data_IF_343512579237
#
_entry.id   IF_343512579237
#
_cell.length_a   1.000
_cell.length_b   1.000
_cell.length_c   1.000
_cell.angle_alpha   90.00
_cell.angle_beta   90.00
_cell.angle_gamma   90.00
#
_symmetry.space_group_name_H-M   'P 1'
#
loop_
_entity.id
_entity.type
_entity.pdbx_description
1 polymer ?
#
# COMPACT_ATOMS: atom_id res chain seq x y z
N UNK A 1 -57.62 -27.42 -18.92
CA UNK A 1 -56.89 -28.63 -19.11
C UNK A 1 -55.61 -28.34 -20.05
N UNK A 2 -56.15 -27.78 -21.40
CA UNK A 2 -55.15 -27.89 -22.10
C UNK A 2 -54.06 -26.81 -22.34
N UNK A 3 -54.46 -25.50 -21.34
CA UNK A 3 -53.53 -24.61 -20.87
C UNK A 3 -52.43 -24.76 -20.05
N UNK A 4 -52.46 -26.24 -19.49
CA UNK A 4 -51.35 -26.63 -18.55
C UNK A 4 -50.49 -27.86 -19.30
N UNK A 5 -51.10 -28.38 -20.37
CA UNK A 5 -50.49 -29.13 -21.07
C UNK A 5 -49.45 -28.01 -22.61
N UNK A 6 -50.17 -27.12 -23.16
CA UNK A 6 -49.34 -26.38 -23.39
C UNK A 6 -48.06 -25.49 -22.94
N UNK A 7 -48.25 -25.42 -21.92
CA UNK A 7 -47.16 -24.94 -20.92
C UNK A 7 -45.93 -25.58 -20.16
N UNK A 8 -46.52 -26.85 -20.13
CA UNK A 8 -45.54 -27.98 -20.08
C UNK A 8 -45.19 -28.20 -21.59
N UNK A 9 -45.63 -28.47 -22.69
CA UNK A 9 -44.92 -28.79 -24.22
C UNK A 9 -44.27 -27.78 -23.88
N UNK A 10 -44.62 -26.36 -24.15
CA UNK A 10 -43.90 -24.75 -24.15
C UNK A 10 -42.50 -24.96 -23.49
N UNK A 11 -42.76 -25.49 -21.97
CA UNK A 11 -41.45 -25.31 -21.12
C UNK A 11 -40.49 -26.58 -21.27
N UNK A 12 -41.29 -27.95 -22.29
CA UNK A 12 -39.83 -28.77 -22.27
C UNK A 12 -39.00 -28.61 -23.81
N UNK A 13 -40.14 -27.74 -24.87
CA UNK A 13 -39.47 -27.61 -25.73
C UNK A 13 -38.50 -26.49 -25.46
N UNK A 14 -38.81 -25.44 -24.90
CA UNK A 14 -37.91 -24.36 -24.45
C UNK A 14 -36.56 -25.00 -23.78
N UNK A 15 -36.94 -25.53 -23.00
CA UNK A 15 -35.85 -26.58 -22.13
C UNK A 15 -34.56 -27.23 -23.43
N UNK A 16 -35.14 -28.00 -24.07
CA UNK A 16 -34.64 -28.61 -25.55
C UNK A 16 -34.10 -27.48 -25.93
N UNK A 17 -34.59 -26.50 -26.51
CA UNK A 17 -34.00 -25.49 -27.14
C UNK A 17 -33.01 -25.00 -26.83
N UNK A 18 -32.80 -24.94 -25.34
CA UNK A 18 -31.31 -24.20 -24.45
C UNK A 18 -30.56 -25.28 -24.80
N UNK A 19 -30.78 -26.03 -24.34
CA UNK A 19 -29.52 -27.12 -24.73
C UNK A 19 -28.69 -26.69 -26.21
N UNK A 20 -29.59 -26.93 -27.39
CA UNK A 20 -28.72 -26.57 -28.68
C UNK A 20 -28.10 -25.13 -28.27
N UNK A 21 -29.05 -24.20 -28.15
CA UNK A 21 -28.01 -22.57 -28.18
C UNK A 21 -27.11 -22.93 -26.95
N UNK A 22 -26.80 -23.47 -25.92
CA UNK A 22 -25.54 -23.53 -25.00
C UNK A 22 -24.30 -24.62 -25.65
N UNK A 23 -24.50 -25.46 -26.32
CA UNK A 23 -24.03 -26.35 -27.17
C UNK A 23 -23.19 -25.07 -28.04
N UNK A 24 -24.35 -24.78 -28.95
CA UNK A 24 -23.38 -23.50 -30.18
C UNK A 24 -22.64 -22.55 -29.91
N UNK A 25 -23.13 -21.80 -28.61
CA UNK A 25 -22.58 -20.83 -28.17
C UNK A 25 -21.44 -21.39 -27.39
N UNK A 26 -21.02 -22.82 -26.58
CA UNK A 26 -19.72 -23.51 -26.12
C UNK A 26 -19.10 -23.44 -27.86
N UNK A 27 -19.79 -23.77 -28.40
CA UNK A 27 -18.64 -24.03 -29.84
C UNK A 27 -18.17 -23.12 -30.51
N UNK A 28 -19.37 -21.98 -30.52
CA UNK A 28 -18.37 -20.79 -31.46
C UNK A 28 -17.35 -20.04 -30.58
N UNK A 29 -17.49 -19.89 -29.07
CA UNK A 29 -16.25 -19.73 -28.11
C UNK A 29 -15.23 -20.27 -28.12
N UNK A 30 -15.37 -21.77 -28.08
CA UNK A 30 -13.80 -22.70 -28.36
C UNK A 30 -13.57 -22.31 -30.32
N UNK A 31 -14.38 -22.16 -30.93
CA UNK A 31 -13.54 -21.68 -31.97
C UNK A 31 -13.25 -20.01 -32.38
N UNK A 32 -14.01 -19.16 -31.89
CA UNK A 32 -13.34 -18.26 -32.30
C UNK A 32 -12.29 -17.88 -31.18
N UNK A 33 -11.97 -18.62 -29.96
CA UNK A 33 -10.49 -18.78 -29.49
C UNK A 33 -9.29 -19.25 -30.27
N UNK A 34 -9.88 -20.46 -31.20
CA UNK A 34 -9.04 -21.08 -31.70
C UNK A 34 -8.63 -20.91 -33.43
N UNK A 35 -9.50 -19.89 -33.50
CA UNK A 35 -9.01 -19.04 -34.73
C UNK A 35 -8.09 -17.44 -34.42
N UNK A 36 -8.68 -17.51 -33.57
CA UNK A 36 -7.64 -15.48 -32.88
C UNK A 36 -6.59 -15.53 -33.68
N UNK A 37 -6.25 -14.97 -34.62
CA UNK A 37 -4.91 -14.78 -35.38
C UNK A 37 -4.41 -15.91 -36.21
N UNK A 38 -4.78 -16.67 -36.74
CA UNK A 38 -5.01 -17.45 -37.81
C UNK A 38 -5.97 -17.27 -39.10
N UNK A 39 -5.24 -17.72 -40.17
CA UNK A 39 -6.25 -17.74 -41.36
C UNK A 39 -5.78 -19.08 -41.96
N UNK A 40 -6.64 -20.32 -41.49
CA UNK A 40 -6.40 -21.61 -42.10
C UNK A 40 -5.50 -22.46 -41.59
N UNK A 41 -5.87 -23.93 -41.42
CA UNK A 41 -5.28 -24.65 -40.70
C UNK A 41 -6.31 -26.22 -39.80
N UNK A 42 -5.53 -27.31 -39.80
CA UNK A 42 -6.63 -28.19 -38.42
C UNK A 42 -6.99 -27.71 -36.89
N UNK A 43 -7.79 -27.16 -36.64
CA UNK A 43 -8.33 -26.88 -35.23
C UNK A 43 -7.53 -27.83 -34.06
N UNK A 44 -6.92 -27.14 -33.34
CA UNK A 44 -5.91 -28.34 -32.14
C UNK A 44 -6.90 -27.36 -31.02
N UNK A 45 -7.95 -28.72 -30.46
CA UNK A 45 -8.65 -28.12 -28.93
C UNK A 45 -7.77 -28.39 -27.92
N UNK A 46 -7.68 -27.56 -27.10
CA UNK A 46 -7.02 -27.99 -25.29
C UNK A 46 -7.65 -28.65 -24.74
N UNK A 47 -7.44 -29.40 -23.63
CA UNK A 47 -7.74 -30.46 -22.23
C UNK A 47 -9.37 -29.52 -21.85
N UNK A 48 -9.23 -28.30 -21.36
CA UNK A 48 -10.57 -27.84 -20.74
C UNK A 48 -11.51 -27.48 -22.33
N UNK A 49 -11.04 -27.21 -23.37
CA UNK A 49 -11.91 -26.95 -24.22
C UNK A 49 -12.80 -28.46 -24.74
N UNK A 50 -11.75 -29.29 -24.86
CA UNK A 50 -12.51 -30.62 -24.78
C UNK A 50 -13.75 -30.82 -24.19
N UNK A 51 -13.34 -30.76 -22.56
CA UNK A 51 -13.80 -31.25 -21.30
C UNK A 51 -15.30 -30.29 -21.58
N UNK A 52 -15.51 -29.02 -22.02
CA UNK A 52 -16.32 -28.67 -21.50
C UNK A 52 -17.52 -28.64 -23.24
N UNK A 53 -16.91 -29.10 -24.41
CA UNK A 53 -17.62 -29.55 -25.25
C UNK A 53 -18.20 -30.87 -25.11
N UNK A 54 -17.54 -31.71 -24.09
CA UNK A 54 -18.18 -33.00 -24.16
C UNK A 54 -19.33 -32.55 -23.05
N UNK A 55 -19.26 -32.52 -21.84
CA UNK A 55 -20.12 -31.74 -20.73
C UNK A 55 -21.46 -31.25 -21.99
N UNK A 56 -21.41 -30.38 -22.50
CA UNK A 56 -22.66 -29.85 -23.12
C UNK A 56 -22.83 -30.82 -24.02
N UNK A 57 -22.48 -31.52 -24.91
CA UNK A 57 -22.19 -32.61 -26.02
C UNK A 57 -23.41 -33.51 -25.04
N UNK A 58 -22.84 -34.31 -23.78
CA UNK A 58 -23.73 -35.18 -23.09
C UNK A 58 -25.15 -34.64 -22.78
N UNK A 59 -25.47 -33.27 -22.28
CA UNK A 59 -27.17 -33.03 -21.92
C UNK A 59 -27.61 -32.59 -23.52
N UNK A 60 -27.31 -32.54 -24.88
CA UNK A 60 -28.07 -32.23 -25.85
C UNK A 60 -28.29 -33.87 -26.41
N UNK A 61 -27.26 -35.10 -26.23
CA UNK A 61 -27.91 -36.50 -26.39
C UNK A 61 -27.37 -36.49 -27.99
N UNK A 62 -27.35 -37.64 -28.08
CA UNK A 62 -27.29 -38.46 -29.56
C UNK A 62 -27.61 -37.95 -30.87
N UNK A 63 -29.19 -37.95 -30.67
CA UNK A 63 -30.79 -37.54 -31.14
C UNK A 63 -30.63 -36.36 -31.39
N UNK A 64 -30.00 -35.55 -30.94
CA UNK A 64 -29.70 -33.74 -30.94
C UNK A 64 -28.61 -33.88 -31.75
N UNK A 65 -27.74 -34.04 -32.32
CA UNK A 65 -26.41 -34.11 -32.82
C UNK A 65 -26.77 -34.53 -34.72
N UNK A 66 -28.37 -34.63 -35.15
CA UNK A 66 -28.81 -35.10 -36.26
C UNK A 66 -29.33 -33.95 -36.89
N UNK A 67 -29.61 -32.74 -36.05
CA UNK A 67 -29.73 -31.46 -36.33
C UNK A 67 -28.95 -30.60 -36.42
N UNK A 68 -27.29 -30.98 -35.93
CA UNK A 68 -26.16 -29.84 -35.69
C UNK A 68 -25.36 -30.61 -36.37
N UNK A 69 -24.48 -29.65 -37.50
CA UNK A 69 -22.85 -29.97 -37.80
C UNK A 69 -21.76 -29.63 -36.83
N UNK A 70 -21.00 -30.55 -35.82
CA UNK A 70 -20.58 -30.09 -35.25
C UNK A 70 -19.19 -30.30 -35.31
N UNK A 71 -18.18 -29.07 -34.88
CA UNK A 71 -16.92 -29.19 -35.29
C UNK A 71 -15.81 -30.74 -34.91
N UNK A 72 -16.40 -31.39 -34.08
CA UNK A 72 -15.67 -32.93 -33.93
C UNK A 72 -17.01 -33.80 -33.38
N UNK A 73 -16.57 -34.81 -34.25
CA UNK A 73 -17.56 -36.36 -34.04
C UNK A 73 -18.56 -36.30 -33.22
N UNK A 74 -19.70 -36.33 -32.79
CA UNK A 74 -20.68 -36.93 -31.77
C UNK A 74 -19.72 -37.55 -31.30
N UNK A 75 -18.90 -39.38 -31.72
CA UNK A 75 -18.90 -40.46 -31.28
C UNK A 75 -17.27 -39.59 -30.36
N UNK A 76 -16.40 -38.91 -31.24
CA UNK A 76 -15.44 -38.37 -30.50
C UNK A 76 -15.72 -37.56 -28.77
N UNK A 77 -17.05 -36.94 -28.90
CA UNK A 77 -17.33 -36.34 -27.30
C UNK A 77 -17.85 -36.96 -26.96
N UNK A 78 -18.58 -38.12 -26.93
CA UNK A 78 -19.00 -38.85 -26.23
C UNK A 78 -17.63 -40.42 -25.74
N UNK A 79 -16.50 -40.28 -26.42
CA UNK A 79 -15.83 -40.76 -26.05
C UNK A 79 -14.69 -39.79 -24.58
N UNK A 80 -14.92 -38.64 -25.23
CA UNK A 80 -14.32 -37.82 -24.30
C UNK A 80 -14.96 -37.83 -22.97
N UNK A 81 -16.03 -37.67 -22.72
CA UNK A 81 -17.44 -37.43 -21.68
C UNK A 81 -16.66 -38.67 -20.73
N UNK A 82 -16.72 -39.90 -21.64
CA UNK A 82 -16.46 -41.21 -20.80
C UNK A 82 -15.34 -41.14 -20.26
N UNK A 83 -13.92 -40.55 -20.86
CA UNK A 83 -12.39 -40.46 -20.23
C UNK A 83 -13.05 -39.66 -18.91
N UNK A 84 -13.81 -38.33 -18.84
CA UNK A 84 -13.78 -37.40 -17.95
C UNK A 84 -14.89 -38.63 -16.48
N UNK A 85 -15.17 -39.29 -16.48
CA UNK A 85 -16.26 -40.45 -16.11
C UNK A 85 -14.89 -40.85 -15.10
N UNK A 86 -14.32 -41.93 -15.76
CA UNK A 86 -13.35 -42.54 -15.60
C UNK A 86 -12.29 -41.62 -14.97
N UNK A 87 -12.24 -40.30 -15.42
CA UNK A 87 -11.01 -40.19 -14.33
C UNK A 87 -11.83 -39.49 -12.95
N UNK A 88 -13.25 -39.57 -12.80
CA UNK A 88 -13.64 -39.51 -11.57
C UNK A 88 -13.75 -40.30 -10.97
N UNK A 89 -13.20 -41.34 -11.32
CA UNK A 89 -12.94 -43.02 -10.34
C UNK A 89 -12.14 -43.39 -10.07
N UNK A 90 -10.77 -42.49 -10.89
CA UNK A 90 -9.57 -43.07 -10.76
C UNK A 90 -9.04 -42.22 -9.18
N UNK A 91 -9.29 -42.75 -8.00
CA UNK A 91 -9.23 -42.11 -6.90
C UNK A 91 -7.27 -42.51 -6.77
N UNK A 92 -6.16 -41.52 -7.01
CA UNK A 92 -5.05 -42.50 -6.52
C UNK A 92 -4.77 -41.88 -4.69
N UNK A 93 -4.62 -43.16 -4.41
CA UNK A 93 -4.51 -43.45 -3.01
C UNK A 93 -2.92 -42.72 -2.69
N UNK A 94 -2.94 -41.43 -2.12
CA UNK A 94 -2.26 -40.96 -1.93
C UNK A 94 -0.79 -41.82 -0.82
N UNK A 95 0.17 -42.25 -1.23
CA UNK A 95 0.66 -42.73 -0.22
C UNK A 95 0.84 -41.74 1.03
N UNK A 96 1.10 -41.74 2.06
CA UNK A 96 1.71 -41.21 3.15
C UNK A 96 3.06 -41.01 3.21
N UNK A 97 3.68 -39.91 2.47
CA UNK A 97 5.10 -39.55 2.06
C UNK A 97 5.58 -39.32 3.88
N UNK A 98 6.96 -38.92 3.26
CA UNK A 98 7.99 -38.28 4.19
C UNK A 98 7.00 -37.48 5.39
N UNK A 99 6.79 -37.33 6.48
CA UNK A 99 6.49 -36.85 7.80
C UNK A 99 6.24 -35.55 7.03
N UNK A 100 5.29 -34.64 7.09
CA UNK A 100 5.65 -33.31 6.98
C UNK A 100 6.46 -32.43 8.15
N UNK A 101 7.20 -31.10 7.14
CA UNK A 101 7.90 -30.26 8.39
C UNK A 101 6.48 -29.56 9.42
N UNK A 102 6.94 -29.75 10.45
CA UNK A 102 6.31 -29.24 11.74
C UNK A 102 5.94 -27.82 11.10
N UNK A 103 5.13 -27.26 11.87
CA UNK A 103 3.75 -26.31 11.22
C UNK A 103 5.00 -24.86 11.52
N UNK A 104 5.09 -24.60 13.14
CA UNK A 104 5.85 -24.03 13.69
C UNK A 104 7.38 -23.33 12.76
N UNK A 105 8.30 -24.78 12.28
CA UNK A 105 9.28 -24.14 11.60
C UNK A 105 8.42 -23.97 10.06
N UNK A 106 7.52 -24.70 9.75
CA UNK A 106 7.25 -23.68 8.48
C UNK A 106 6.83 -22.52 8.39
N UNK A 107 5.91 -21.74 9.56
CA UNK A 107 5.60 -20.63 9.57
C UNK A 107 7.28 -19.64 9.82
N UNK A 108 7.92 -20.02 10.81
CA UNK A 108 9.02 -18.99 10.90
C UNK A 108 10.05 -19.14 9.71
N UNK A 109 10.12 -20.07 8.80
CA UNK A 109 10.41 -20.11 7.75
C UNK A 109 9.99 -19.33 6.44
N UNK A 110 8.85 -19.12 6.88
CA UNK A 110 8.01 -17.76 5.85
C UNK A 110 8.03 -16.31 6.27
N UNK A 111 8.10 -16.16 8.43
CA UNK A 111 8.29 -14.87 8.55
C UNK A 111 10.03 -14.74 7.81
N UNK A 112 11.05 -15.74 8.49
CA UNK A 112 12.09 -15.09 8.03
C UNK A 112 12.62 -14.65 6.39
N UNK A 113 11.55 -15.86 5.79
CA UNK A 113 11.90 -15.10 4.52
C UNK A 113 11.25 -13.59 3.79
N UNK A 114 10.41 -13.67 4.71
CA UNK A 114 9.56 -12.53 4.11
C UNK A 114 10.18 -10.93 5.02
N UNK A 115 10.58 -10.99 6.00
CA UNK A 115 11.15 -10.10 6.45
C UNK A 115 12.88 -10.07 6.09
N UNK A 116 13.15 -10.78 5.71
CA UNK A 116 14.34 -10.99 5.06
C UNK A 116 14.70 -11.47 3.47
N UNK A 117 13.93 -10.53 2.44
CA UNK A 117 13.90 -10.69 1.18
C UNK A 117 15.39 -11.09 0.35
N UNK A 118 16.36 -11.12 0.77
CA UNK A 118 17.48 -11.28 0.24
C UNK A 118 18.17 -12.59 0.45
N UNK A 119 17.66 -13.14 1.63
CA UNK A 119 18.05 -14.89 2.04
C UNK A 119 17.54 -15.70 0.90
N UNK A 120 18.47 -16.08 0.59
CA UNK A 120 18.64 -17.57 -0.31
C UNK A 120 18.39 -18.80 0.85
N UNK A 121 18.50 -19.68 0.00
CA UNK A 121 18.08 -20.87 0.65
C UNK A 121 18.99 -21.48 1.93
N UNK A 122 19.94 -20.98 1.39
CA UNK A 122 21.31 -21.75 2.67
C UNK A 122 21.51 -20.21 3.38
N UNK A 123 21.52 -19.30 3.41
CA UNK A 123 21.41 -18.90 4.65
C UNK A 123 19.88 -18.54 5.59
N UNK A 124 18.88 -19.09 5.18
CA UNK A 124 17.76 -19.47 6.18
C UNK A 124 18.06 -20.56 6.48
N UNK A 125 18.68 -21.75 6.03
CA UNK A 125 18.78 -23.07 6.63
C UNK A 125 20.23 -23.09 7.94
N UNK A 126 21.10 -22.16 7.61
CA UNK A 126 22.37 -21.41 8.90
C UNK A 126 21.44 -20.46 9.53
N UNK A 127 20.49 -19.76 9.77
CA UNK A 127 20.04 -19.25 10.37
C UNK A 127 19.28 -19.80 11.43
N UNK A 128 18.55 -21.16 10.53
CA UNK A 128 17.90 -22.16 11.56
C UNK A 128 18.66 -23.32 12.37
N UNK A 129 20.14 -23.55 11.90
CA UNK A 129 20.78 -24.45 12.33
C UNK A 129 21.21 -23.65 13.71
N UNK A 130 21.34 -22.22 14.01
CA UNK A 130 22.08 -21.54 15.21
C UNK A 130 20.38 -21.89 16.35
N UNK A 131 19.17 -21.80 15.82
CA UNK A 131 18.13 -22.41 16.71
C UNK A 131 17.85 -23.59 16.48
N UNK A 132 19.08 -24.83 16.88
CA UNK A 132 18.75 -26.12 16.94
C UNK A 132 17.66 -26.57 15.84
N UNK A 133 17.43 -26.25 14.59
CA UNK A 133 16.15 -26.75 13.65
C UNK A 133 17.12 -27.07 12.68
N UNK A 134 17.27 -28.41 12.56
CA UNK A 134 17.83 -29.44 11.29
C UNK A 134 16.78 -29.30 10.12
N UNK A 135 16.80 -28.48 9.05
CA UNK A 135 16.29 -28.78 8.01
C UNK A 135 16.99 -28.35 6.50
N UNK A 136 16.82 -29.18 5.24
CA UNK A 136 17.44 -29.02 3.81
C UNK A 136 16.94 -27.96 3.34
N UNK A 137 18.06 -26.88 2.34
CA UNK A 137 17.93 -26.07 2.08
C UNK A 137 16.47 -26.64 0.61
N UNK A 138 16.34 -27.78 0.33
CA UNK A 138 15.55 -28.52 -0.79
C UNK A 138 14.42 -27.98 -0.02
N UNK A 139 14.09 -28.40 1.36
CA UNK A 139 12.81 -28.46 2.36
C UNK A 139 12.26 -27.10 2.01
N UNK A 140 13.48 -25.59 2.60
CA UNK A 140 13.02 -24.26 2.57
C UNK A 140 12.44 -24.32 1.41
N UNK A 141 13.41 -24.37 0.51
CA UNK A 141 12.77 -23.89 -1.55
C UNK A 141 11.78 -24.81 -1.71
N UNK A 142 11.34 -25.54 -1.03
CA UNK A 142 9.43 -26.82 -1.40
C UNK A 142 8.75 -25.69 -0.44
N UNK A 143 8.84 -25.40 0.86
CA UNK A 143 8.32 -24.22 1.63
C UNK A 143 7.47 -22.54 0.86
N UNK A 144 8.73 -22.48 0.53
CA UNK A 144 9.09 -21.41 0.00
C UNK A 144 7.41 -20.67 -1.81
N UNK A 145 8.16 -22.10 -2.18
CA UNK A 145 7.51 -22.47 -3.47
C UNK A 145 5.77 -23.20 -3.32
N UNK A 146 5.73 -23.23 -2.16
CA UNK A 146 4.36 -23.96 -1.87
C UNK A 146 3.29 -22.68 -1.35
N UNK A 147 4.02 -21.77 -0.62
CA UNK A 147 3.62 -20.41 -0.74
C UNK A 147 3.76 -19.47 -1.12
N UNK A 148 3.63 -20.02 -2.78
CA UNK A 148 4.12 -18.84 -3.82
C UNK A 148 4.84 -17.79 -4.03
N UNK A 149 6.28 -17.97 -3.14
CA UNK A 149 7.07 -17.09 -2.75
C UNK A 149 8.53 -17.36 -3.37
N UNK A 150 8.95 -16.25 -4.46
CA UNK A 150 10.12 -16.60 -5.29
C UNK A 150 11.25 -17.12 -4.70
N UNK A 151 12.55 -17.43 -5.44
CA UNK A 151 13.63 -17.66 -4.85
C UNK A 151 14.73 -16.30 -4.69
N UNK A 152 15.25 -16.13 -3.95
CA UNK A 152 16.38 -15.08 -3.98
C UNK A 152 17.06 -14.93 -5.13
N UNK A 153 17.73 -13.99 -5.74
CA UNK A 153 17.77 -12.61 -5.53
C UNK A 153 16.43 -11.96 -6.17
N UNK A 154 15.09 -12.77 -6.84
CA UNK A 154 13.86 -12.13 -7.82
C UNK A 154 12.74 -11.79 -6.38
N UNK A 155 12.96 -12.54 -5.52
CA UNK A 155 12.30 -12.39 -4.25
C UNK A 155 12.49 -10.49 -4.36
N UNK A 156 11.22 -9.89 -4.16
CA UNK A 156 11.40 -8.09 -3.65
C UNK A 156 12.03 -7.82 -4.73
N UNK A 157 12.42 -8.03 -6.06
CA UNK A 157 12.89 -6.68 -7.08
C UNK A 157 11.76 -5.69 -7.15
N UNK A 158 10.52 -5.60 -6.36
CA UNK A 158 10.06 -4.47 -5.66
C UNK A 158 9.94 -4.56 -4.22
N UNK A 159 11.03 -4.15 -3.73
CA UNK A 159 11.06 -3.86 -2.07
C UNK A 159 10.03 -2.78 -1.76
N UNK A 160 8.91 -2.88 -1.34
CA UNK A 160 7.96 -2.35 -0.14
C UNK A 160 8.74 -0.73 -0.45
N UNK A 161 7.85 0.35 -1.56
CA UNK A 161 8.50 1.73 -1.09
C UNK A 161 8.71 2.05 0.55
N UNK A 162 7.80 1.61 1.06
CA UNK A 162 7.03 1.71 2.50
C UNK A 162 8.49 1.55 2.87
N UNK A 163 9.40 0.43 3.26
CA UNK A 163 10.45 -0.63 4.05
C UNK A 163 11.36 0.04 3.46
N UNK A 164 11.67 0.73 2.35
CA UNK A 164 12.40 1.26 1.79
C UNK A 164 13.38 2.47 2.40
N UNK A 165 12.04 3.19 2.17
CA UNK A 165 11.71 4.58 3.07
C UNK A 165 11.86 4.71 4.45
N UNK A 166 11.60 3.53 5.94
CA UNK A 166 11.68 3.39 6.77
C UNK A 166 13.14 3.22 7.03
N UNK A 167 13.95 2.65 6.06
CA UNK A 167 15.20 1.94 6.22
C UNK A 167 15.87 3.69 6.59
N UNK A 168 15.70 4.52 6.05
CA UNK A 168 16.30 5.99 5.29
C UNK A 168 15.86 6.80 5.99
N UNK A 169 14.62 6.79 7.27
CA UNK A 169 13.77 7.66 7.65
C UNK A 169 14.44 8.64 8.46
N UNK A 170 15.52 8.28 9.61
CA UNK A 170 16.11 8.93 10.48
C UNK A 170 16.76 9.82 9.93
N UNK A 171 17.33 10.32 8.48
CA UNK A 171 18.04 10.55 7.93
C UNK A 171 17.71 11.82 7.13
N UNK A 172 15.94 11.73 6.86
CA UNK A 172 15.36 12.16 5.95
C UNK A 172 14.56 13.61 7.05
N UNK A 173 14.53 14.51 6.44
CA UNK A 173 13.33 15.98 6.66
C UNK A 173 12.82 16.20 5.44
N UNK A 174 11.47 16.71 5.31
CA UNK A 174 10.70 17.25 4.82
C UNK A 174 10.27 19.01 5.51
N UNK A 175 10.31 19.74 4.04
CA UNK A 175 9.70 21.43 4.41
C UNK A 175 8.76 21.61 3.68
N UNK A 176 7.66 22.55 4.50
CA UNK A 176 7.26 23.27 3.45
C UNK A 176 6.61 24.68 3.93
N UNK A 177 5.82 25.47 2.80
CA UNK A 177 5.34 26.51 3.22
C UNK A 177 3.89 26.61 3.87
N UNK A 178 3.56 27.29 4.81
CA UNK A 178 1.64 27.28 5.07
C UNK A 178 1.56 29.20 4.86
N UNK A 179 0.36 29.56 4.49
CA UNK A 179 -0.30 30.63 4.52
C UNK A 179 -1.36 30.88 5.86
N UNK A 180 -1.70 32.04 6.37
CA UNK A 180 -2.41 32.57 7.67
C UNK A 180 -2.52 33.57 7.29
N UNK A 181 -3.91 34.01 7.41
CA UNK A 181 -4.46 35.67 7.39
C UNK A 181 -4.68 36.14 8.66
N UNK A 182 -3.97 37.39 8.76
CA UNK A 182 -4.06 37.81 10.30
C UNK A 182 -4.25 39.34 10.19
N UNK A 183 -5.40 39.34 11.32
CA UNK A 183 -6.18 40.62 11.48
C UNK A 183 -5.23 41.79 11.58
N UNK A 184 -4.94 43.06 11.36
CA UNK A 184 -4.22 44.11 12.02
C UNK A 184 -4.93 45.06 11.90
N UNK A 185 -4.66 46.29 12.64
CA UNK A 185 -5.35 47.46 12.32
C UNK A 185 -5.52 48.30 10.94
N UNK A 186 -4.31 47.95 10.08
CA UNK A 186 -4.18 48.53 8.67
C UNK A 186 -4.97 47.21 8.05
N UNK A 187 -6.04 46.45 8.35
CA UNK A 187 -6.62 45.29 7.77
C UNK A 187 -5.89 43.82 8.15
N UNK A 188 -6.44 42.80 6.96
CA UNK A 188 -5.49 41.57 7.13
C UNK A 188 -4.12 41.54 5.98
N UNK A 189 -3.35 40.74 6.66
CA UNK A 189 -2.09 40.76 6.16
C UNK A 189 -1.79 39.09 5.85
N UNK A 190 -1.22 38.58 5.14
CA UNK A 190 -0.84 36.89 4.88
C UNK A 190 -0.14 37.01 5.44
N UNK A 191 0.77 36.07 6.18
CA UNK A 191 1.35 35.61 6.92
C UNK A 191 2.19 34.15 6.63
N UNK A 192 3.40 34.20 6.10
CA UNK A 192 3.97 32.87 5.64
C UNK A 192 4.61 32.20 6.51
N UNK A 193 4.48 30.43 6.59
CA UNK A 193 4.88 29.96 7.75
C UNK A 193 5.78 29.10 7.12
N UNK A 194 7.14 29.04 7.81
CA UNK A 194 8.22 28.15 7.09
C UNK A 194 8.35 27.03 8.45
N UNK A 195 8.05 25.56 7.90
CA UNK A 195 8.31 24.49 9.02
C UNK A 195 9.24 23.56 8.25
N UNK A 196 9.93 22.90 9.30
CA UNK A 196 10.66 21.49 8.90
C UNK A 196 9.94 20.20 9.87
N UNK A 197 9.94 19.19 9.31
CA UNK A 197 9.84 18.22 9.65
C UNK A 197 10.61 17.12 9.98
N UNK A 198 11.21 16.33 10.93
CA UNK A 198 11.96 15.25 10.62
C UNK A 198 10.95 13.95 10.58
N UNK A 199 11.22 13.45 9.49
CA UNK A 199 10.28 11.96 8.95
C UNK A 199 10.06 11.04 9.57
N UNK A 200 11.22 10.77 10.55
CA UNK A 200 11.12 9.30 11.50
C UNK A 200 10.16 9.52 12.60
N UNK A 201 9.99 10.66 13.16
CA UNK A 201 9.86 11.30 14.92
C UNK A 201 8.50 11.90 14.22
N UNK A 202 7.99 12.33 13.48
CA UNK A 202 7.27 13.34 13.08
C UNK A 202 7.15 14.68 14.00
N UNK A 203 8.80 14.99 14.35
CA UNK A 203 8.67 16.13 15.37
C UNK A 203 8.84 17.40 14.29
N UNK A 204 8.45 18.48 14.63
CA UNK A 204 8.61 19.56 13.54
C UNK A 204 9.31 20.88 14.40
N UNK A 205 9.81 21.87 13.83
CA UNK A 205 10.34 23.12 13.95
C UNK A 205 9.77 24.23 12.97
N UNK A 206 8.84 25.26 13.58
CA UNK A 206 8.55 26.29 12.96
C UNK A 206 9.93 27.08 12.54
N UNK A 207 10.64 26.75 11.65
CA UNK A 207 11.51 27.83 11.32
C UNK A 207 11.64 29.06 11.45
N UNK A 208 10.35 29.64 10.63
CA UNK A 208 10.02 31.02 10.49
C UNK A 208 8.65 31.81 10.49
N UNK A 209 8.41 32.60 10.70
CA UNK A 209 6.63 33.68 10.36
C UNK A 209 7.43 34.61 9.61
N UNK A 210 7.10 34.88 8.80
CA UNK A 210 7.14 36.25 8.15
C UNK A 210 6.11 36.87 7.13
N UNK A 211 5.67 37.97 6.67
CA UNK A 211 4.64 38.79 6.05
C UNK A 211 4.35 38.32 4.77
N UNK A 212 6.10 38.89 4.03
CA UNK A 212 6.41 38.64 2.73
C UNK A 212 8.06 37.83 2.93
N UNK A 213 8.10 36.35 3.02
CA UNK A 213 9.52 36.19 2.93
C UNK A 213 10.18 36.59 1.83
N UNK A 214 11.42 36.58 1.81
CA UNK A 214 12.53 36.77 0.57
C UNK A 214 13.68 35.80 0.94
N UNK A 215 14.61 36.30 -0.63
CA UNK A 215 16.02 35.59 -0.43
C UNK A 215 17.03 35.85 0.31
N UNK A 216 16.79 36.80 1.27
CA UNK A 216 17.74 37.18 2.77
C UNK A 216 17.26 36.39 4.03
N UNK A 217 15.81 36.12 3.94
CA UNK A 217 15.19 35.71 4.96
C UNK A 217 15.40 34.16 4.92
N UNK A 218 15.01 33.43 3.94
CA UNK A 218 15.22 32.52 3.87
C UNK A 218 16.92 31.88 3.55
N UNK A 219 17.94 32.38 3.69
CA UNK A 219 19.21 32.45 3.34
C UNK A 219 19.25 32.46 5.19
N UNK A 220 19.16 33.09 6.14
CA UNK A 220 19.48 32.75 7.30
C UNK A 220 18.26 32.00 8.10
N UNK A 221 17.55 31.23 8.04
CA UNK A 221 16.72 29.98 8.09
C UNK A 221 17.65 29.18 8.07
N UNK A 222 18.06 28.73 6.40
CA UNK A 222 19.21 28.09 5.99
C UNK A 222 20.15 28.00 7.12
N UNK A 223 21.01 29.16 7.56
CA UNK A 223 21.98 28.46 8.38
C UNK A 223 21.70 28.13 9.94
N UNK A 224 20.47 28.58 10.54
CA UNK A 224 19.75 28.54 11.48
C UNK A 224 19.58 27.22 11.59
N UNK A 225 19.10 26.32 10.21
CA UNK A 225 18.27 24.85 10.29
C UNK A 225 19.73 23.87 10.66
N UNK A 226 20.73 24.39 9.92
CA UNK A 226 21.88 23.72 9.41
C UNK A 226 22.90 24.07 11.10
N UNK A 227 22.95 24.59 11.93
CA UNK A 227 23.84 24.84 12.45
C UNK A 227 24.32 23.92 13.75
N UNK A 228 25.87 23.95 13.86
CA UNK A 228 26.57 23.02 13.94
C UNK A 228 25.83 22.63 15.52
N UNK A 229 25.71 23.07 16.44
CA UNK A 229 25.27 23.11 17.82
C UNK A 229 23.59 22.00 17.67
N UNK A 230 22.88 23.42 17.72
CA UNK A 230 21.65 23.08 18.16
C UNK A 230 20.27 22.98 16.82
N UNK A 231 21.25 23.06 15.04
CA UNK A 231 20.43 22.90 14.18
C UNK A 231 19.80 21.84 14.20
N UNK A 232 18.30 22.20 13.53
CA UNK A 232 17.34 20.89 13.62
C UNK A 232 18.01 19.89 12.15
N UNK A 233 18.56 20.34 11.20
CA UNK A 233 18.65 19.80 9.91
C UNK A 233 20.47 18.80 10.86
N UNK A 234 20.73 18.80 11.52
CA UNK A 234 22.55 18.73 12.10
C UNK A 234 22.90 17.09 11.90
N UNK A 235 21.59 16.33 11.77
CA UNK A 235 21.26 14.83 11.54
C UNK A 235 21.18 14.47 10.15
N UNK A 236 20.78 14.91 9.45
CA UNK A 236 20.21 14.62 8.07
C UNK A 236 20.77 14.82 7.18
N UNK A 237 20.50 14.40 6.28
CA UNK A 237 21.02 13.96 4.50
C UNK A 237 20.58 14.73 3.83
N UNK A 238 19.08 14.76 4.22
CA UNK A 238 17.97 15.21 3.01
C UNK A 238 17.08 16.06 3.28
N UNK A 239 16.63 17.19 2.64
CA UNK A 239 15.74 17.87 2.78
C UNK A 239 14.89 17.57 1.76
N UNK A 240 13.86 17.12 1.90
CA UNK A 240 12.67 17.04 0.80
C UNK A 240 11.24 18.32 0.76
N UNK A 241 11.62 18.53 -0.43
CA UNK A 241 10.49 20.33 -0.43
C UNK A 241 9.83 20.28 -1.58
N UNK A 242 9.16 20.66 -2.28
CA UNK A 242 8.42 21.48 -3.27
C UNK A 242 9.29 22.15 -4.21
N UNK A 243 8.03 23.09 -5.22
CA UNK A 243 9.16 23.49 -6.05
C UNK A 243 9.31 25.25 -5.76
N UNK A 244 8.73 25.17 -4.09
CA UNK A 244 8.64 26.88 -4.40
C UNK A 244 10.36 27.71 -4.39
N UNK A 245 9.63 28.97 -5.27
CA UNK A 245 11.08 29.70 -6.02
C UNK A 245 11.38 30.20 -4.80
N UNK A 246 11.03 30.20 -3.02
CA UNK A 246 11.46 30.70 -2.09
C UNK A 246 12.82 29.72 -1.69
N UNK A 247 13.22 28.43 -2.31
CA UNK A 247 14.90 27.63 -2.19
C UNK A 247 15.08 27.98 -3.35
N UNK A 248 15.87 29.34 -2.98
CA UNK A 248 16.81 29.87 -3.95
C UNK A 248 18.24 29.46 -4.13
N UNK A 249 18.80 29.64 -5.10
CA UNK A 249 20.62 29.41 -5.78
C UNK A 249 21.57 29.29 -4.14
N UNK A 250 21.27 30.15 -3.29
CA UNK A 250 21.95 30.34 -1.80
C UNK A 250 20.96 29.76 -0.75
N UNK A 251 20.38 29.35 -0.77
CA UNK A 251 19.71 28.23 0.54
C UNK A 251 19.79 27.09 -0.14
N UNK A 252 20.47 26.37 -1.06
CA UNK A 252 20.76 25.36 -1.50
C UNK A 252 22.27 25.05 -1.46
N UNK A 253 23.52 26.45 -1.46
CA UNK A 253 24.34 25.99 -1.59
C UNK A 253 24.51 26.04 0.08
N UNK A 254 24.18 26.69 1.06
CA UNK A 254 24.33 26.71 2.48
C UNK A 254 23.55 25.19 2.92
N UNK A 255 22.66 24.65 2.52
CA UNK A 255 22.26 23.18 3.21
C UNK A 255 23.48 22.14 2.17
N UNK A 256 23.62 22.28 1.33
CA UNK A 256 24.78 21.49 0.95
C UNK A 256 26.71 21.65 1.51
N UNK A 257 26.47 22.81 1.94
CA UNK A 257 27.66 23.05 2.48
C UNK A 257 27.88 22.34 4.19
N UNK A 258 26.72 22.24 4.59
CA UNK A 258 26.26 21.51 6.00
C UNK A 258 26.03 19.72 5.48
N UNK A 259 26.30 19.19 4.65
CA UNK A 259 25.93 18.01 3.96
C UNK A 259 24.75 17.84 3.54
N UNK A 260 23.35 18.82 3.53
CA UNK A 260 22.19 18.22 3.95
C UNK A 260 21.76 18.86 1.70
N UNK A 261 21.07 17.50 1.66
CA UNK A 261 20.77 17.57 -0.50
C UNK A 261 19.62 18.41 -0.29
N UNK A 262 19.61 19.18 -1.20
CA UNK A 262 18.03 19.11 -1.21
C UNK A 262 17.25 18.59 -2.22
N UNK A 263 16.28 17.88 -2.01
CA UNK A 263 15.47 16.77 -3.04
C UNK A 263 14.51 17.46 -2.74
N UNK A 264 13.84 18.30 -4.54
CA UNK A 264 12.63 18.37 -4.85
C UNK A 264 11.48 17.59 -5.55
N UNK A 265 10.66 17.47 -4.91
CA UNK A 265 9.25 16.78 -5.43
C UNK A 265 8.86 17.35 -7.06
N UNK A 266 8.61 16.36 -7.64
CA UNK A 266 8.25 16.86 -8.55
C UNK A 266 7.05 17.91 -8.82
N UNK A 267 6.54 18.33 -10.04
CA UNK A 267 5.58 19.62 -9.64
C UNK A 267 4.19 19.01 -9.59
N UNK A 268 3.87 19.17 -8.98
CA UNK A 268 2.09 19.56 -8.72
C UNK A 268 2.06 17.84 -8.05
N UNK A 269 3.17 17.41 -7.38
CA UNK A 269 2.86 15.99 -6.50
C UNK A 269 3.01 16.64 -5.26
N UNK A 270 1.79 16.97 -4.52
CA UNK A 270 1.68 17.53 -3.21
C UNK A 270 2.21 15.84 -2.47
N UNK A 271 1.59 14.34 -2.82
CA UNK A 271 1.37 13.22 -2.51
C UNK A 271 2.89 12.75 -2.08
N UNK A 272 3.72 13.57 -2.49
CA UNK A 272 5.13 13.18 -1.94
C UNK A 272 5.64 13.26 -1.20
N UNK A 273 5.02 14.67 -0.62
CA UNK A 273 5.60 15.54 0.92
C UNK A 273 4.68 15.08 1.61
N UNK A 274 3.78 13.98 1.58
CA UNK A 274 2.01 13.72 2.53
C UNK A 274 2.33 14.19 3.85
N UNK A 275 3.77 13.80 4.54
CA UNK A 275 3.61 13.96 5.83
C UNK A 275 3.69 15.62 6.14
N UNK A 276 4.85 16.39 5.70
CA UNK A 276 4.40 18.04 5.90
C UNK A 276 2.63 18.72 5.15
N UNK A 277 2.29 17.97 4.76
CA UNK A 277 1.05 18.23 3.94
C UNK A 277 0.00 17.89 5.01
N UNK A 278 0.36 16.76 5.88
CA UNK A 278 -0.34 16.30 6.76
C UNK A 278 -0.25 17.47 8.08
N UNK A 279 0.86 17.56 8.44
CA UNK A 279 0.86 18.55 9.89
C UNK A 279 0.26 19.89 9.06
N UNK A 280 0.27 20.34 8.19
CA UNK A 280 -0.14 21.62 7.74
C UNK A 280 -1.69 21.63 7.73
N UNK A 281 -2.67 20.45 7.32
CA UNK A 281 -3.88 19.66 7.74
C UNK A 281 -4.26 20.24 9.53
N UNK A 282 -3.06 19.79 9.75
CA UNK A 282 -3.72 19.57 11.60
C UNK A 282 -3.65 20.68 12.45
N UNK A 283 -2.43 21.81 11.61
CA UNK A 283 -2.25 23.05 12.60
C UNK A 283 -3.23 23.83 12.13
N UNK A 284 -4.29 24.02 10.31
CA UNK A 284 -5.02 24.49 10.51
C UNK A 284 -6.02 24.29 10.67
N UNK A 285 -6.59 23.05 10.56
CA UNK A 285 -8.06 22.42 10.98
C UNK A 285 -7.84 22.55 12.21
N UNK A 286 -7.16 21.95 13.17
CA UNK A 286 -7.23 21.71 14.79
C UNK A 286 -7.00 22.94 15.72
N UNK A 287 -6.66 23.98 15.28
CA UNK A 287 -6.10 25.34 15.53
C UNK A 287 -6.43 26.41 14.71
N UNK A 288 -5.69 26.93 14.01
CA UNK A 288 -5.76 27.93 13.21
C UNK A 288 -7.05 28.71 12.45
N UNK A 289 -7.83 27.52 11.73
CA UNK A 289 -8.71 28.16 10.90
C UNK A 289 -10.00 28.17 12.04
N UNK A 290 -10.07 27.96 13.50
CA UNK A 290 -10.99 27.80 14.63
C UNK A 290 -10.86 29.15 15.36
N UNK A 291 -9.43 30.19 15.08
CA UNK A 291 -9.45 31.12 15.59
C UNK A 291 -9.37 32.38 14.70
N UNK A 292 -9.99 33.48 15.50
CA UNK A 292 -9.53 35.04 14.38
C UNK A 292 -8.28 35.31 15.34
N UNK A 293 -7.41 35.88 14.49
CA UNK A 293 -6.05 36.17 14.42
C UNK A 293 -5.77 37.32 15.02
N UNK A 294 -5.03 37.73 15.96
CA UNK A 294 -4.72 39.18 16.05
C UNK A 294 -3.64 39.91 16.17
N UNK A 295 -2.85 39.87 14.94
CA UNK A 295 -1.04 40.62 15.00
C UNK A 295 -0.50 39.45 15.02
N UNK A 296 0.79 40.18 14.51
CA UNK A 296 2.15 38.62 14.61
C UNK A 296 2.15 38.33 16.08
N UNK A 297 1.92 38.91 17.07
CA UNK A 297 2.07 38.63 18.22
C UNK A 297 1.06 37.28 18.83
N UNK A 298 0.25 37.45 18.48
CA UNK A 298 -0.64 36.39 18.63
C UNK A 298 -0.66 35.25 17.86
N UNK A 299 -0.43 35.52 16.54
CA UNK A 299 -0.15 34.31 15.86
C UNK A 299 1.23 33.58 16.02
N UNK A 300 2.10 34.18 16.92
CA UNK A 300 3.48 33.45 17.08
C UNK A 300 2.72 32.89 19.13
N UNK A 301 2.17 33.12 19.36
CA UNK A 301 1.56 32.46 20.59
C UNK A 301 0.82 31.46 20.23
N UNK A 302 -0.19 31.69 19.24
CA UNK A 302 -0.73 30.54 18.93
C UNK A 302 0.16 28.82 18.55
N UNK A 303 0.83 29.83 17.19
CA UNK A 303 1.99 28.21 17.23
C UNK A 303 2.56 28.08 18.41
N UNK A 304 2.93 28.78 18.77
CA UNK A 304 3.69 28.06 19.99
C UNK A 304 2.89 27.02 21.17
N UNK A 305 2.15 27.85 21.26
CA UNK A 305 0.92 26.46 22.01
C UNK A 305 0.47 25.61 21.32
N UNK A 306 0.02 25.56 20.17
CA UNK A 306 -0.11 24.35 19.13
C UNK A 306 1.33 23.77 19.27
N UNK A 307 2.51 23.99 18.91
CA UNK A 307 3.75 22.90 18.70
C UNK A 307 3.80 22.22 19.87
N UNK A 308 3.74 23.04 21.00
CA UNK A 308 3.70 21.95 22.33
C UNK A 308 2.75 20.87 22.44
N UNK A 309 1.52 21.03 22.23
CA UNK A 309 0.45 20.35 21.87
C UNK A 309 0.40 18.94 21.16
N UNK A 310 1.51 19.66 19.92
CA UNK A 310 2.14 18.70 18.83
C UNK A 310 2.51 17.44 19.20
N UNK A 311 3.52 17.97 19.67
CA UNK A 311 5.23 17.49 20.06
C UNK A 311 4.53 16.62 21.65
N UNK A 312 3.88 16.96 22.49
CA UNK A 312 4.05 16.33 23.55
C UNK A 312 2.49 16.13 24.08
N UNK A 313 1.33 16.49 23.23
CA UNK A 313 0.01 16.07 23.99
C UNK A 313 -1.19 15.09 23.03
N UNK A 314 -0.58 15.25 21.76
CA UNK A 314 -1.22 15.14 20.83
C UNK A 314 -0.86 13.98 20.59
N UNK A 315 -1.32 12.79 20.22
CA UNK A 315 -1.69 11.74 20.27
C UNK A 315 -1.34 11.34 18.22
N UNK A 316 -0.09 10.67 17.73
CA UNK A 316 0.25 10.48 16.28
C UNK A 316 -0.19 9.05 15.66
N UNK A 317 -1.31 8.88 14.90
CA UNK A 317 -1.59 7.57 15.08
C UNK A 317 -0.58 7.42 13.17
N UNK A 318 0.08 8.34 13.04
CA UNK A 318 1.57 7.55 11.85
C UNK A 318 2.54 7.15 13.08
N UNK A 319 2.44 7.36 14.17
CA UNK A 319 3.60 6.26 14.82
C UNK A 319 2.93 5.83 16.08
N UNK A 320 2.39 5.05 16.05
CA UNK A 320 1.19 3.65 16.72
C UNK A 320 0.42 4.48 17.52
N UNK A 321 -0.37 5.48 17.18
CA UNK A 321 -0.98 6.20 18.20
C UNK A 321 -0.19 7.27 19.47
N UNK A 322 0.78 6.75 19.17
CA UNK A 322 1.55 7.52 20.27
C UNK A 322 1.85 8.84 20.17
N UNK A 323 2.80 9.42 21.42
CA UNK A 323 3.22 11.00 21.45
C UNK A 323 4.98 10.66 21.12
N UNK A 324 5.47 12.04 20.21
CA UNK A 324 6.61 12.38 19.86
C UNK A 324 7.58 12.83 20.92
N UNK A 325 7.08 13.44 21.69
CA UNK A 325 7.77 13.58 23.38
C UNK A 325 6.88 13.25 24.66
N UNK A 326 6.53 12.19 24.59
CA UNK A 326 5.80 11.56 26.20
C UNK A 326 7.15 12.12 27.10
N UNK A 327 5.57 13.01 28.06
CA UNK A 327 6.11 13.58 29.50
C UNK A 327 6.16 12.76 30.40
N UNK A 328 6.39 12.19 31.65
CA UNK A 328 6.41 11.53 32.83
C UNK A 328 4.90 10.81 32.78
N UNK A 329 4.61 9.83 32.83
CA UNK A 329 3.32 9.09 32.67
C UNK A 329 3.30 8.86 34.52
N UNK A 330 2.31 9.46 35.30
CA UNK A 330 1.85 9.32 36.21
C UNK A 330 0.78 8.20 37.00
N UNK A 331 0.93 8.13 38.08
CA UNK A 331 -0.33 7.17 38.15
C UNK A 331 -1.68 7.44 39.44
N UNK A 332 -1.63 8.18 39.46
CA UNK A 332 -2.83 8.91 39.96
C UNK A 332 -4.02 9.39 39.26
N UNK A 333 -4.63 10.07 39.46
CA UNK A 333 -6.16 10.86 39.13
C UNK A 333 -5.82 11.67 38.03
N UNK A 334 -7.13 11.21 36.89
CA UNK A 334 -7.14 11.59 35.73
C UNK A 334 -7.33 13.39 35.72
N UNK A 335 -6.08 13.85 35.14
CA UNK A 335 -6.59 15.79 34.80
C UNK A 335 -6.29 16.00 33.23
N UNK A 336 -6.86 16.97 32.90
CA UNK A 336 -7.17 17.47 32.05
C UNK A 336 -6.91 18.49 31.73
N UNK A 337 -5.63 18.71 30.89
CA UNK A 337 -4.52 19.85 30.28
C UNK A 337 -5.84 20.76 29.56
N UNK A 338 -5.44 21.83 29.76
CA UNK A 338 -6.64 23.18 28.37
C UNK A 338 -5.72 23.74 28.30
N UNK A 339 -5.21 24.04 26.98
CA UNK A 339 -4.79 25.46 26.17
C UNK A 339 -5.89 25.95 25.19
N UNK A 340 -5.33 27.24 24.78
CA UNK A 340 -5.98 28.03 23.59
C UNK A 340 -8.09 28.15 24.24
N UNK A 341 -8.38 28.74 25.61
CA UNK A 341 -9.76 28.18 26.16
C UNK A 341 -10.37 26.45 26.10
N UNK A 342 -9.29 26.20 25.98
CA UNK A 342 -10.18 23.97 25.94
C UNK A 342 -10.07 23.84 24.31
N UNK A 343 -9.65 24.67 23.08
CA UNK A 343 -9.57 24.41 21.98
C UNK A 343 -8.59 22.47 21.75
N UNK A 344 -7.49 22.92 22.56
CA UNK A 344 -6.81 21.61 22.78
C UNK A 344 -6.46 20.99 24.02
N UNK A 345 -7.13 19.91 24.11
CA UNK A 345 -7.12 19.27 25.16
C UNK A 345 -6.17 18.28 25.36
N UNK A 346 -5.60 17.50 26.64
CA UNK A 346 -4.78 16.48 26.92
C UNK A 346 -5.14 15.98 28.07
N UNK A 347 -5.34 14.53 28.62
CA UNK A 347 -5.62 13.91 29.64
C UNK A 347 -4.76 13.21 29.96
N UNK A 348 -3.75 13.51 31.11
CA UNK A 348 -2.86 12.55 31.91
C UNK A 348 -3.68 12.12 33.19
N UNK A 349 -2.50 10.94 33.55
CA UNK A 349 -2.42 10.73 34.77
C UNK A 349 -1.85 12.08 35.62
N UNK A 350 -1.96 12.43 37.01
CA UNK A 350 -1.22 12.91 37.87
C UNK A 350 0.05 12.28 38.18
N UNK A 351 0.98 12.87 38.78
CA UNK A 351 2.66 11.88 39.20
C UNK A 351 2.03 11.03 40.26
#
# INVERSE_FOLDING_TARGET
MWNWVLVALAGWLNREQAKFIDYLKAENGVLRQALKGRSGGRIRLNDAQRKLLAVKAKALGFSGFRQLDPIVTPETLMRWYRRLIALKYTHSHKTLGRPPINGETKELVLEMSRENVLWGYDRIVGALKILGIEISPNSVKRILRDAGIDPAPKRGKSGSWSKFLKTHWETLAAADFFTVEVATLSGFRRYCIFFVMELATRKVEIAGIQEAPDGVYIQQIARNLTDFQDGFLKAKTHLIVDQDPLYTKKFRTILAAAGVELVQTPPKSPNLNVYAERFVRSIKEECLSRMMIFGEKHLRHLIKEFMIHYHSERNHQGINNELIEPGEQGTGEIQRKERLGGLLNFYHRAA
#
